data_IF_393288662788
#
_entry.id   IF_393288662788
#
_cell.length_a   1.000
_cell.length_b   1.000
_cell.length_c   1.000
_cell.angle_alpha   90.00
_cell.angle_beta   90.00
_cell.angle_gamma   90.00
#
_symmetry.space_group_name_H-M   'P 1'
#
loop_
_entity.id
_entity.type
_entity.pdbx_description
1 polymer ?
#
# COMPACT_ATOMS: atom_id res chain seq x y z
N UNK A 1 -12.45 -31.16 -13.30
CA UNK A 1 -10.93 -29.77 -12.97
C UNK A 1 -10.63 -28.75 -11.57
N UNK A 2 -9.55 -29.22 -10.93
CA UNK A 2 -9.22 -27.69 -10.09
C UNK A 2 -9.36 -26.66 -10.77
N UNK A 3 -9.86 -25.72 -10.34
CA UNK A 3 -10.13 -24.38 -10.70
C UNK A 3 -8.44 -23.70 -10.62
N UNK A 4 -7.87 -22.85 -11.70
CA UNK A 4 -6.62 -22.27 -11.22
C UNK A 4 -6.36 -21.41 -9.85
N UNK A 5 -5.59 -21.35 -10.03
CA UNK A 5 -4.96 -20.62 -8.34
C UNK A 5 -4.80 -19.55 -8.57
N UNK A 6 -5.44 -18.40 -8.28
CA UNK A 6 -4.86 -16.81 -8.72
C UNK A 6 -3.19 -16.54 -8.45
N UNK A 7 -2.44 -15.91 -9.17
CA UNK A 7 -1.03 -15.84 -9.43
C UNK A 7 -1.14 -14.69 -7.92
N UNK A 8 -0.29 -14.47 -7.03
CA UNK A 8 -0.50 -13.26 -6.06
C UNK A 8 -0.56 -12.25 -6.56
N UNK A 9 -0.02 -11.29 -7.94
CA UNK A 9 -0.36 -10.30 -8.17
C UNK A 9 -1.92 -10.39 -8.17
N UNK A 10 -2.38 -11.47 -8.71
CA UNK A 10 -4.01 -11.54 -9.43
C UNK A 10 -4.67 -11.25 -8.17
N UNK A 11 -4.31 -11.78 -7.31
CA UNK A 11 -4.88 -12.03 -5.60
C UNK A 11 -5.00 -10.78 -5.22
N UNK A 12 -3.85 -9.84 -5.15
CA UNK A 12 -3.50 -8.94 -4.46
C UNK A 12 -4.28 -7.82 -5.42
N UNK A 13 -4.45 -7.40 -6.85
CA UNK A 13 -5.37 -6.82 -7.51
C UNK A 13 -6.67 -6.73 -6.61
N UNK A 14 -7.00 -7.80 -6.68
CA UNK A 14 -8.95 -8.11 -6.07
C UNK A 14 -8.75 -7.57 -4.52
N UNK A 15 -8.07 -8.32 -3.86
CA UNK A 15 -8.02 -7.25 -2.45
C UNK A 15 -7.64 -5.51 -2.58
N UNK A 16 -7.31 -5.02 -3.88
CA UNK A 16 -6.87 -3.68 -3.84
C UNK A 16 -8.40 -3.18 -3.99
N UNK A 17 -9.06 -2.22 -2.88
CA UNK A 17 -9.72 -1.78 -2.59
C UNK A 17 -9.62 -0.04 -2.12
N UNK A 18 -10.98 0.75 -2.37
CA UNK A 18 -10.53 2.02 -1.61
C UNK A 18 -11.23 2.41 -0.08
N UNK A 19 -10.08 2.99 0.38
CA UNK A 19 -10.30 3.22 1.81
C UNK A 19 -10.95 4.73 2.37
N UNK A 20 -11.16 5.18 2.93
CA UNK A 20 -11.70 6.09 3.77
C UNK A 20 -10.41 6.46 4.60
N UNK A 21 -9.89 7.45 5.07
CA UNK A 21 -8.74 8.27 6.23
C UNK A 21 -9.46 7.16 7.53
N UNK A 22 -11.00 7.73 7.79
CA UNK A 22 -11.51 7.24 8.71
C UNK A 22 -11.11 5.54 9.15
N UNK A 23 -11.17 4.52 8.63
CA UNK A 23 -10.82 3.36 8.29
C UNK A 23 -9.05 2.85 8.54
N UNK A 24 -8.68 3.65 7.37
CA UNK A 24 -7.23 3.68 7.49
C UNK A 24 -6.52 4.06 8.48
N UNK A 25 -6.84 5.13 9.68
CA UNK A 25 -6.16 5.80 11.00
C UNK A 25 -5.88 4.98 11.85
N UNK A 26 -6.58 4.12 12.57
CA UNK A 26 -6.03 2.93 13.30
C UNK A 26 -5.08 1.91 12.87
N UNK A 27 -5.33 1.50 11.45
CA UNK A 27 -3.62 1.06 10.71
C UNK A 27 -2.40 2.35 11.16
N UNK A 28 -2.81 3.13 11.08
CA UNK A 28 -1.88 4.33 11.06
C UNK A 28 -1.54 4.66 12.49
N UNK A 29 -2.33 4.46 13.24
CA UNK A 29 -1.88 4.29 14.92
C UNK A 29 -0.75 3.36 14.91
N UNK A 30 -1.22 2.38 14.01
CA UNK A 30 -0.27 0.82 14.46
C UNK A 30 1.41 1.04 13.79
N UNK A 31 1.14 2.31 12.87
CA UNK A 31 2.70 2.19 12.62
C UNK A 31 2.74 1.23 11.38
N UNK A 32 1.72 0.99 10.56
CA UNK A 32 1.70 -0.35 9.33
C UNK A 32 1.36 0.54 8.51
N UNK A 33 1.02 1.42 8.43
CA UNK A 33 0.38 2.46 6.76
C UNK A 33 2.19 2.73 6.10
N UNK A 34 1.59 2.37 4.90
CA UNK A 34 3.10 2.36 4.11
C UNK A 34 2.64 3.34 2.88
N UNK A 35 3.32 4.36 2.66
CA UNK A 35 2.70 5.16 1.60
C UNK A 35 4.01 4.79 0.00
N UNK A 36 3.00 4.36 -0.87
CA UNK A 36 3.44 4.80 -1.84
C UNK A 36 3.09 5.81 -2.85
N UNK A 37 4.18 6.12 -4.10
CA UNK A 37 4.07 7.17 -5.00
C UNK A 37 3.27 6.36 -6.13
N UNK A 38 2.28 7.38 -5.93
CA UNK A 38 1.13 6.94 -6.91
C UNK A 38 1.57 6.86 -8.93
N UNK A 39 2.79 7.45 -8.89
CA UNK A 39 3.23 6.81 -9.78
C UNK A 39 3.73 5.10 -10.16
N UNK A 40 3.70 4.52 -9.01
CA UNK A 40 4.17 3.41 -9.23
C UNK A 40 2.42 2.17 -9.20
N UNK A 41 2.75 1.00 -9.72
CA UNK A 41 1.80 0.16 -9.54
C UNK A 41 1.10 -0.49 -7.91
N UNK A 42 0.54 -0.19 -7.14
CA UNK A 42 -0.04 -0.49 -6.24
C UNK A 42 0.50 -2.14 -5.48
N UNK A 43 -0.12 -2.84 -6.92
CA UNK A 43 -0.25 -4.05 -6.31
C UNK A 43 1.53 -5.02 -6.87
N UNK A 44 2.20 -4.28 -7.52
CA UNK A 44 3.21 -4.45 -7.29
C UNK A 44 4.50 -4.35 -6.90
N UNK A 45 4.01 -3.22 -6.06
CA UNK A 45 4.78 -3.19 -4.57
C UNK A 45 4.48 -4.39 -3.52
N UNK A 46 3.31 -4.53 -3.52
CA UNK A 46 2.34 -5.26 -2.44
C UNK A 46 3.19 -6.48 -3.02
N UNK A 47 3.14 -6.64 -3.95
CA UNK A 47 3.80 -8.74 -4.80
C UNK A 47 5.24 -8.59 -3.90
N UNK A 48 6.27 -7.50 -4.32
CA UNK A 48 7.34 -7.20 -3.70
C UNK A 48 7.60 -7.36 -2.27
N UNK A 49 7.03 -6.48 -1.76
CA UNK A 49 7.28 -7.01 -0.41
C UNK A 49 6.40 -7.96 0.19
N UNK A 50 5.27 -9.08 -0.26
CA UNK A 50 4.66 -10.40 0.18
C UNK A 50 6.06 -11.09 -0.34
N UNK A 51 6.82 -11.27 -1.08
CA UNK A 51 8.29 -12.04 -1.16
C UNK A 51 9.31 -11.44 -0.72
N UNK A 52 8.98 -10.56 -0.11
CA UNK A 52 10.12 -10.24 0.19
C UNK A 52 11.31 -9.46 -0.41
N UNK A 53 10.82 -9.49 -1.55
CA UNK A 53 12.11 -8.55 -2.35
C UNK A 53 12.77 -7.40 -2.06
N UNK A 54 14.02 -7.42 -0.86
CA UNK A 54 14.64 -5.77 -0.74
C UNK A 54 15.41 -5.23 -1.40
N UNK A 55 15.66 -6.08 -2.27
CA UNK A 55 16.20 -4.47 -3.42
C UNK A 55 15.45 -4.11 -4.26
N UNK A 56 14.28 -4.73 -4.51
CA UNK A 56 13.16 -3.70 -5.19
C UNK A 56 12.73 -2.84 -4.22
N UNK A 57 12.60 -3.32 -2.69
CA UNK A 57 11.88 -2.31 -1.58
C UNK A 57 12.63 -1.80 -1.48
N UNK A 58 14.38 -1.41 -1.49
CA UNK A 58 14.95 -0.04 -1.36
C UNK A 58 15.15 0.69 -2.50
N UNK A 59 15.09 -0.24 -3.70
CA UNK A 59 14.79 0.54 -5.20
C UNK A 59 14.33 1.74 -4.92
N UNK A 60 13.26 1.55 -4.51
CA UNK A 60 11.50 2.71 -4.33
C UNK A 60 12.04 3.53 -3.12
N UNK A 61 12.37 2.84 -1.37
CA UNK A 61 12.88 3.76 -0.90
C UNK A 61 13.84 4.46 -1.46
N UNK A 62 14.56 4.52 -1.76
CA UNK A 62 15.73 5.34 -2.14
C UNK A 62 15.68 6.42 -2.84
N UNK A 63 14.38 6.11 -4.07
CA UNK A 63 13.80 6.60 -5.44
C UNK A 63 13.05 7.90 -4.42
N UNK A 64 12.59 7.74 -3.55
CA UNK A 64 11.43 8.43 -2.39
C UNK A 64 9.68 8.30 -2.88
N UNK A 65 10.26 6.90 -3.78
CA UNK A 65 8.36 6.30 -4.19
C UNK A 65 7.98 5.67 -2.95
N UNK A 66 8.69 5.49 -1.68
CA UNK A 66 7.96 4.56 -0.80
C UNK A 66 8.56 4.74 0.44
N UNK A 67 7.60 4.74 1.55
CA UNK A 67 7.89 5.22 2.85
C UNK A 67 6.94 4.98 4.06
N UNK A 68 7.25 4.92 4.85
CA UNK A 68 6.31 4.89 6.36
C UNK A 68 5.05 6.04 5.76
N UNK A 69 4.19 5.95 5.91
CA UNK A 69 3.12 7.15 6.20
C UNK A 69 3.32 8.29 7.39
N UNK A 70 3.84 9.63 7.28
CA UNK A 70 4.13 10.61 7.87
C UNK A 70 3.19 10.87 9.18
N UNK A 71 3.28 11.91 10.13
CA UNK A 71 2.29 12.61 10.88
C UNK A 71 1.69 13.43 9.70
N UNK A 72 2.72 14.05 8.85
CA UNK A 72 2.13 15.37 8.40
C UNK A 72 1.40 14.51 7.25
N UNK A 73 1.41 13.81 6.25
CA UNK A 73 0.90 13.10 5.34
C UNK A 73 -0.79 12.54 5.95
N UNK A 74 -0.45 11.89 7.21
CA UNK A 74 -1.68 11.34 7.98
C UNK A 74 -2.70 12.62 8.21
N UNK A 75 -2.25 13.66 8.52
CA UNK A 75 -2.96 14.99 8.99
C UNK A 75 -3.29 15.45 7.43
N UNK A 76 -2.63 15.90 6.21
CA UNK A 76 -3.25 15.89 5.21
C UNK A 76 -4.30 15.64 4.85
N UNK A 77 -3.72 13.97 4.63
CA UNK A 77 -5.03 13.07 4.55
C UNK A 77 -6.18 13.41 5.33
N UNK A 78 -6.20 13.43 6.61
CA UNK A 78 -7.72 13.66 7.13
C UNK A 78 -8.07 15.01 7.12
N UNK A 79 -7.10 15.86 6.64
CA UNK A 79 -8.11 17.11 5.76
C UNK A 79 -8.25 17.65 4.73
N UNK A 80 -8.37 16.49 3.67
CA UNK A 80 -8.47 16.96 1.99
C UNK A 80 -9.15 15.74 2.45
N UNK A 81 -9.33 14.65 2.62
CA UNK A 81 -10.26 13.28 2.25
C UNK A 81 -10.21 12.74 1.09
N UNK A 82 -8.92 12.59 0.64
CA UNK A 82 -8.63 12.46 -0.98
C UNK A 82 -8.67 10.81 -1.14
N UNK A 83 -9.15 10.40 -2.38
CA UNK A 83 -9.41 9.23 -2.43
C UNK A 83 -7.81 8.47 -2.66
N UNK A 84 -8.16 7.24 -1.38
CA UNK A 84 -7.46 6.25 -1.11
C UNK A 84 -7.58 5.05 -1.76
N UNK A 85 -6.16 4.38 -2.23
CA UNK A 85 -6.40 3.04 -2.29
C UNK A 85 -5.54 2.25 -1.87
N UNK A 86 -5.62 0.98 -1.36
CA UNK A 86 -4.94 0.25 -0.18
C UNK A 86 -5.61 -1.40 -0.70
N UNK A 87 -4.06 -1.87 -0.31
CA UNK A 87 -3.86 -3.18 -0.17
C UNK A 87 -3.01 -3.80 0.41
N UNK A 88 -3.07 -4.91 1.44
CA UNK A 88 -2.45 -5.42 2.53
C UNK A 88 -1.57 -6.39 2.30
N UNK A 89 -0.02 -5.67 2.36
CA UNK A 89 1.00 -7.27 2.48
C UNK A 89 1.46 -7.20 4.11
N UNK A 90 0.45 -8.30 4.53
CA UNK A 90 0.68 -8.05 5.90
C UNK A 90 2.37 -8.08 6.15
N UNK A 91 2.53 -7.30 7.52
CA UNK A 91 1.57 -6.86 8.19
C UNK A 91 1.28 -5.48 7.83
N UNK A 92 1.95 -5.22 6.48
CA UNK A 92 2.06 -3.64 6.10
C UNK A 92 0.74 -3.35 5.51
N UNK A 93 0.13 -2.19 5.49
CA UNK A 93 -1.28 -1.57 4.23
C UNK A 93 -0.73 -0.68 3.73
N UNK A 94 -0.43 -0.71 2.76
CA UNK A 94 -0.07 0.47 1.42
C UNK A 94 -1.14 0.99 0.76
N UNK A 95 -1.00 2.38 0.73
CA UNK A 95 -2.15 3.02 0.50
C UNK A 95 -1.52 4.57 -0.61
N UNK A 96 -1.58 4.25 -1.87
CA UNK A 96 -1.71 5.43 -2.44
C UNK A 96 -2.70 6.38 -2.63
N UNK A 97 -3.07 7.53 -3.71
CA UNK A 97 -3.46 8.24 -4.03
C UNK A 97 -3.95 8.11 -5.34
N UNK A 98 -4.95 7.90 -5.48
CA UNK A 98 -5.71 7.93 -7.09
C UNK A 98 -5.81 9.09 -8.02
#
# INVERSE_FOLDING_TARGET
>A
MPEPELTLEQQLNTETARIEWAALERHFARGVVVWVDSALDLVAVAAAMARDDEVQVMQWMTANQLARASAEQAKDWHARDPALWAVVAAPWVLVHER
#
